data_IF_633534618657
#
_entry.id   IF_633534618657
#
_cell.length_a   1.000
_cell.length_b   1.000
_cell.length_c   1.000
_cell.angle_alpha   90.00
_cell.angle_beta   90.00
_cell.angle_gamma   90.00
#
_symmetry.space_group_name_H-M   'P 1'
#
loop_
_entity.id
_entity.type
_entity.pdbx_description
1 polymer ?
#
# COMPACT_ATOMS: atom_id res chain seq x y z
N UNK A 1 -14.16 35.24 28.21
CA UNK A 1 -15.52 34.05 27.67
C UNK A 1 -15.32 34.37 26.34
N UNK A 2 -14.93 34.97 25.51
CA UNK A 2 -14.78 35.21 24.22
C UNK A 2 -13.89 34.39 23.36
N UNK A 3 -12.40 34.24 23.64
CA UNK A 3 -11.13 33.71 22.91
C UNK A 3 -11.13 32.24 22.67
N UNK A 4 -11.96 31.58 24.01
CA UNK A 4 -12.01 30.20 24.01
C UNK A 4 -13.10 29.37 22.97
N UNK A 5 -13.97 30.38 22.77
CA UNK A 5 -15.18 29.97 21.64
C UNK A 5 -14.88 30.62 20.15
N UNK A 6 -13.87 31.67 19.95
CA UNK A 6 -13.23 31.63 19.05
C UNK A 6 -12.27 30.13 18.48
N UNK A 7 -11.23 29.88 19.29
CA UNK A 7 -10.40 29.04 18.94
C UNK A 7 -11.42 27.51 18.67
N UNK A 8 -12.40 27.37 18.86
CA UNK A 8 -13.01 26.11 19.16
C UNK A 8 -13.53 26.18 17.75
N UNK A 9 -14.38 27.34 17.44
CA UNK A 9 -14.62 27.07 15.66
C UNK A 9 -14.04 27.18 14.80
N UNK A 10 -12.09 27.66 15.44
CA UNK A 10 -11.35 27.81 14.27
C UNK A 10 -10.53 26.26 13.87
N UNK A 11 -10.26 25.57 14.99
CA UNK A 11 -10.24 24.07 15.07
C UNK A 11 -10.59 23.39 14.43
N UNK A 12 -12.67 23.50 14.57
CA UNK A 12 -13.56 22.79 13.72
C UNK A 12 -14.00 22.64 12.34
N UNK A 13 -13.00 24.00 11.74
CA UNK A 13 -12.72 24.32 10.64
C UNK A 13 -12.04 24.21 10.04
N UNK A 14 -10.52 23.78 10.39
CA UNK A 14 -9.50 23.52 10.22
C UNK A 14 -9.59 22.21 10.36
N UNK A 15 -10.26 21.34 11.16
CA UNK A 15 -10.28 19.74 11.01
C UNK A 15 -11.28 19.32 9.80
N UNK A 16 -12.57 19.84 9.54
CA UNK A 16 -13.67 19.82 8.55
C UNK A 16 -12.69 20.20 7.11
N UNK A 17 -11.73 21.19 6.96
CA UNK A 17 -11.27 21.37 5.84
C UNK A 17 -10.22 20.23 5.60
N UNK A 18 -9.24 19.81 7.14
CA UNK A 18 -8.54 18.93 6.55
C UNK A 18 -9.04 17.25 6.03
N UNK A 19 -10.50 17.35 6.16
CA UNK A 19 -11.69 15.78 6.25
C UNK A 19 -11.27 15.84 4.63
N UNK A 20 -12.14 17.25 4.22
CA UNK A 20 -12.92 17.65 3.03
C UNK A 20 -11.36 17.09 1.67
N UNK A 21 -10.27 17.95 2.03
CA UNK A 21 -8.97 17.81 1.62
C UNK A 21 -8.66 16.54 1.27
N UNK A 22 -8.53 15.54 2.52
CA UNK A 22 -8.61 13.89 2.78
C UNK A 22 -9.49 13.21 1.54
N UNK A 23 -10.80 13.38 1.67
CA UNK A 23 -11.52 12.92 0.71
C UNK A 23 -11.74 13.68 -0.65
N UNK A 24 -10.93 14.63 -1.20
CA UNK A 24 -10.69 14.75 -2.58
C UNK A 24 -9.43 14.14 -3.14
N UNK A 25 -8.15 14.35 -1.88
CA UNK A 25 -7.29 13.20 -2.41
C UNK A 25 -7.66 11.76 -2.70
N UNK A 26 -8.60 11.38 -1.78
CA UNK A 26 -8.70 10.20 -2.22
C UNK A 26 -9.58 9.53 -2.95
N UNK A 27 -10.26 10.75 -3.30
CA UNK A 27 -10.80 10.70 -4.97
C UNK A 27 -9.78 10.80 -6.18
N UNK A 28 -8.98 11.60 -5.77
CA UNK A 28 -7.98 11.74 -6.56
C UNK A 28 -7.17 10.29 -7.24
N UNK A 29 -6.82 9.67 -6.12
CA UNK A 29 -6.43 8.81 -6.17
C UNK A 29 -7.36 7.23 -6.64
N UNK A 30 -8.15 7.43 -6.40
CA UNK A 30 -9.47 6.05 -6.66
C UNK A 30 -9.29 6.35 -8.16
N UNK A 31 -9.24 7.80 -8.85
CA UNK A 31 -9.52 8.26 -10.36
C UNK A 31 -8.18 7.45 -11.01
N UNK A 32 -6.87 8.22 -10.37
CA UNK A 32 -5.75 7.51 -10.75
C UNK A 32 -5.36 6.33 -10.93
N UNK A 33 -5.89 5.12 -10.05
CA UNK A 33 -5.68 4.06 -9.99
C UNK A 33 -6.58 3.25 -10.84
N UNK A 34 -7.88 3.77 -11.03
CA UNK A 34 -9.00 3.29 -11.94
C UNK A 34 -8.69 3.81 -13.43
N UNK A 35 -7.87 4.49 -14.11
CA UNK A 35 -7.58 5.09 -14.91
C UNK A 35 -6.03 3.95 -15.65
N UNK A 36 -4.85 4.02 -14.40
CA UNK A 36 -4.09 2.77 -14.96
C UNK A 36 -4.59 1.48 -14.96
N UNK A 37 -5.90 0.87 -14.40
CA UNK A 37 -6.23 0.15 -14.64
C UNK A 37 -6.78 -1.11 -15.76
N UNK A 38 -7.54 0.44 -16.42
CA UNK A 38 -8.23 0.08 -17.69
C UNK A 38 -6.79 0.05 -18.91
N UNK A 39 -5.82 1.14 -18.73
CA UNK A 39 -4.84 0.54 -19.65
C UNK A 39 -4.41 -1.00 -19.51
N UNK A 40 -4.23 -0.84 -17.95
CA UNK A 40 -3.43 -2.47 -17.87
C UNK A 40 -4.24 -4.08 -18.26
N UNK A 41 -5.44 -3.13 -17.98
CA UNK A 41 -6.66 -4.58 -18.65
C UNK A 41 -6.46 -4.43 -20.15
N UNK A 42 -6.26 -3.63 -20.99
CA UNK A 42 -6.19 -3.14 -21.95
C UNK A 42 -5.12 -4.48 -22.47
N UNK A 43 -3.66 -3.76 -21.93
CA UNK A 43 -2.64 -4.37 -22.28
C UNK A 43 -2.97 -5.94 -21.92
N UNK A 44 -3.48 -6.13 -20.98
CA UNK A 44 -3.47 -8.14 -20.51
C UNK A 44 -4.11 -8.85 -21.08
N UNK A 45 -5.52 -8.50 -22.44
CA UNK A 45 -6.19 -8.79 -23.14
C UNK A 45 -5.22 -9.18 -24.33
N UNK A 46 -4.04 -8.33 -24.41
CA UNK A 46 -3.21 -8.47 -26.19
C UNK A 46 -2.07 -9.72 -25.17
N UNK A 47 -2.02 -9.95 -24.03
CA UNK A 47 -0.43 -10.83 -23.72
C UNK A 47 -1.65 -12.02 -22.99
N UNK A 48 -2.71 -12.16 -22.96
CA UNK A 48 -3.16 -13.79 -22.00
C UNK A 48 -2.86 -14.89 -23.07
N UNK A 49 -2.16 -15.18 -23.73
CA UNK A 49 -1.66 -16.06 -24.53
C UNK A 49 0.24 -16.52 -24.32
N UNK A 50 0.62 -16.04 -22.90
CA UNK A 50 1.96 -16.90 -22.79
C UNK A 50 2.35 -17.16 -21.45
N UNK A 51 2.14 -16.72 -20.16
CA UNK A 51 2.35 -16.94 -18.72
C UNK A 51 1.34 -16.63 -17.42
N UNK A 52 0.71 -17.69 -17.54
CA UNK A 52 -0.14 -18.16 -16.07
C UNK A 52 0.82 -18.73 -15.21
N UNK A 53 1.63 -17.92 -14.21
CA UNK A 53 2.26 -18.84 -13.31
C UNK A 53 1.60 -18.90 -12.53
N UNK A 54 1.72 -20.23 -11.86
CA UNK A 54 0.98 -20.47 -10.61
C UNK A 54 1.28 -20.32 -9.20
N UNK A 55 0.20 -20.22 -8.43
CA UNK A 55 0.16 -19.12 -7.37
C UNK A 55 1.23 -19.44 -6.65
N UNK A 56 1.45 -20.94 -6.41
CA UNK A 56 2.67 -21.62 -5.75
C UNK A 56 4.20 -20.84 -6.64
N UNK A 57 4.23 -20.66 -8.18
CA UNK A 57 5.36 -20.22 -8.61
C UNK A 57 5.38 -19.13 -8.43
N UNK A 58 4.72 -18.21 -7.95
CA UNK A 58 4.94 -16.87 -7.72
C UNK A 58 5.35 -16.64 -6.26
N UNK A 59 4.58 -17.69 -5.43
CA UNK A 59 5.38 -17.32 -3.62
C UNK A 59 6.87 -18.48 -4.00
N UNK A 60 6.99 -19.15 -4.68
CA UNK A 60 8.25 -19.98 -5.33
C UNK A 60 9.54 -18.49 -5.69
N UNK A 61 9.16 -17.76 -6.77
CA UNK A 61 9.60 -17.00 -6.86
C UNK A 61 9.97 -16.13 -6.56
N UNK A 62 8.99 -15.28 -5.33
CA UNK A 62 9.22 -14.27 -4.82
C UNK A 62 9.84 -14.97 -3.10
N UNK A 63 9.85 -16.51 -2.67
CA UNK A 63 10.37 -16.74 -1.86
C UNK A 63 11.78 -17.71 -1.78
N UNK A 64 11.97 -18.53 -2.58
CA UNK A 64 12.92 -19.66 -2.44
C UNK A 64 12.45 -20.25 -1.38
N UNK A 65 12.93 -21.62 -1.45
CA UNK A 65 13.02 -22.32 0.12
C UNK A 65 13.37 -21.61 1.50
N UNK A 66 12.25 -21.92 2.53
CA UNK A 66 12.20 -20.93 3.43
C UNK A 66 13.21 -21.53 4.85
N UNK A 67 14.26 -21.15 4.97
CA UNK A 67 14.79 -21.41 6.16
C UNK A 67 15.45 -19.88 6.98
N UNK A 68 14.81 -19.88 8.34
CA UNK A 68 15.35 -18.74 9.46
C UNK A 68 16.48 -18.32 9.44
N UNK A 69 16.73 -17.08 8.76
CA UNK A 69 17.98 -16.18 9.05
C UNK A 69 17.77 -15.00 8.85
N UNK A 70 18.56 -13.80 9.20
CA UNK A 70 18.73 -12.60 9.35
C UNK A 70 18.30 -12.44 7.41
N UNK A 71 19.72 -12.94 6.68
CA UNK A 71 19.24 -13.07 5.38
C UNK A 71 17.76 -13.24 4.49
N UNK A 72 16.97 -13.45 5.50
CA UNK A 72 15.04 -13.68 5.03
C UNK A 72 14.33 -12.70 4.84
N UNK A 73 15.03 -12.03 6.20
CA UNK A 73 13.91 -10.64 6.31
C UNK A 73 13.99 -9.41 5.19
N UNK A 74 15.26 -9.67 5.01
CA UNK A 74 16.11 -8.61 3.54
C UNK A 74 15.22 -9.64 2.58
N UNK A 75 15.70 -10.17 2.50
CA UNK A 75 14.79 -11.30 0.63
C UNK A 75 13.40 -10.96 0.89
N UNK A 76 12.71 -11.25 1.77
CA UNK A 76 11.17 -11.35 1.70
C UNK A 76 10.56 -10.11 1.53
N UNK A 77 11.78 -8.96 2.19
CA UNK A 77 11.12 -7.40 1.69
C UNK A 77 11.59 -7.01 0.49
N UNK A 78 12.80 -7.27 -0.18
CA UNK A 78 13.57 -6.69 -1.42
C UNK A 78 13.05 -7.63 -2.16
N UNK A 79 13.16 -8.61 -2.20
CA UNK A 79 13.19 -10.15 -3.39
C UNK A 79 11.49 -10.44 -3.72
N UNK A 80 10.88 -10.05 -2.44
CA UNK A 80 9.54 -10.26 -2.59
C UNK A 80 8.59 -9.10 -2.65
N UNK A 81 8.58 -8.70 -1.53
CA UNK A 81 7.34 -7.20 -1.50
C UNK A 81 7.92 -6.48 -2.40
N UNK A 82 9.26 -5.84 -2.30
CA UNK A 82 9.41 -4.91 -3.27
C UNK A 82 9.58 -4.53 -5.13
N UNK A 83 9.57 -6.16 -4.95
CA UNK A 83 10.01 -6.54 -6.13
C UNK A 83 8.91 -7.30 -6.67
N UNK A 84 7.45 -7.44 -6.16
CA UNK A 84 6.38 -7.45 -7.01
C UNK A 84 5.59 -6.44 -7.25
N UNK A 85 5.83 -5.41 -6.22
CA UNK A 85 5.00 -4.40 -6.28
C UNK A 85 5.86 -3.41 -7.45
N UNK A 86 7.10 -3.13 -7.08
CA UNK A 86 7.83 -2.45 -8.46
C UNK A 86 7.41 -3.20 -9.69
N UNK A 87 6.82 -4.24 -10.34
CA UNK A 87 7.03 -5.13 -11.38
C UNK A 87 5.23 -4.86 -11.85
N UNK A 88 4.24 -5.01 -10.58
CA UNK A 88 3.09 -5.20 -10.95
C UNK A 88 2.62 -3.37 -10.75
N UNK A 89 2.51 -2.69 -9.90
CA UNK A 89 2.32 -1.46 -9.75
C UNK A 89 2.94 -0.60 -11.13
N UNK A 90 2.12 0.25 -11.70
CA UNK A 90 2.03 1.80 -12.55
C UNK A 90 2.92 2.04 -12.60
N UNK A 91 4.05 1.94 -13.74
CA UNK A 91 4.90 3.14 -14.24
C UNK A 91 4.44 4.45 -14.70
N UNK A 92 5.60 5.57 -14.27
CA UNK A 92 5.49 6.50 -14.76
C UNK A 92 5.22 7.73 -14.05
N UNK A 93 5.50 9.31 -14.27
CA UNK A 93 4.93 9.84 -12.93
C UNK A 93 3.61 10.12 -12.80
N UNK A 94 2.87 10.14 -13.70
CA UNK A 94 1.01 10.42 -13.60
C UNK A 94 0.87 9.20 -12.30
N UNK A 95 1.46 8.23 -12.29
CA UNK A 95 1.05 7.83 -10.89
C UNK A 95 1.84 7.33 -10.24
N UNK A 96 2.79 8.31 -9.64
CA UNK A 96 3.50 8.59 -8.58
C UNK A 96 3.10 8.72 -7.06
N UNK A 97 1.75 9.51 -7.16
CA UNK A 97 0.83 9.59 -6.22
C UNK A 97 0.12 8.77 -5.82
N UNK A 98 -0.60 7.73 -7.09
CA UNK A 98 -0.71 6.40 -6.70
C UNK A 98 -0.35 5.27 -6.10
N UNK A 99 1.25 5.52 -6.24
CA UNK A 99 2.10 4.35 -5.91
C UNK A 99 2.77 4.63 -4.57
N UNK A 100 2.93 5.54 -4.78
CA UNK A 100 3.00 6.41 -2.92
C UNK A 100 1.92 5.83 -1.79
N UNK A 101 0.51 6.49 -2.01
CA UNK A 101 -0.12 5.98 -1.50
C UNK A 101 -0.19 4.33 -0.89
N UNK A 102 -0.45 3.30 -2.52
CA UNK A 102 -0.33 1.78 -1.78
C UNK A 102 1.20 1.91 -1.09
N UNK A 103 2.40 2.34 -1.32
CA UNK A 103 3.66 2.27 -0.37
C UNK A 103 3.84 2.70 0.58
N UNK A 104 2.46 4.15 1.24
CA UNK A 104 2.58 4.08 2.58
C UNK A 104 1.46 3.31 3.31
N UNK A 105 0.73 2.82 3.15
CA UNK A 105 0.00 1.56 3.06
C UNK A 105 0.25 0.20 3.91
N UNK A 106 1.43 0.04 2.59
CA UNK A 106 2.53 -1.09 3.46
C UNK A 106 3.55 -0.93 3.78
N UNK A 107 3.71 0.67 4.27
CA UNK A 107 4.81 0.50 5.31
C UNK A 107 4.18 0.82 6.57
N UNK A 108 2.66 1.41 6.82
CA UNK A 108 2.03 1.02 8.13
C UNK A 108 1.69 0.09 8.26
N UNK A 109 1.44 -1.08 8.05
CA UNK A 109 1.20 -2.61 7.95
C UNK A 109 2.58 -2.72 8.55
N UNK A 110 3.66 -2.55 8.11
CA UNK A 110 5.11 -3.28 8.46
C UNK A 110 5.48 -2.61 9.57
N UNK A 111 5.01 -1.48 10.11
CA UNK A 111 5.80 -0.55 11.20
C UNK A 111 4.53 -0.09 12.40
N UNK A 112 3.57 -1.28 11.93
CA UNK A 112 2.08 -1.26 13.14
C UNK A 112 1.73 0.07 13.76
N UNK A 113 1.53 0.27 12.58
CA UNK A 113 0.68 2.17 12.49
C UNK A 113 1.45 3.03 12.78
N UNK A 114 2.66 3.14 12.81
CA UNK A 114 3.17 4.35 12.37
C UNK A 114 3.46 4.82 11.08
N UNK A 115 2.60 6.07 11.49
CA UNK A 115 2.81 7.03 10.04
C UNK A 115 3.70 8.23 9.89
N UNK A 116 3.75 8.49 9.09
CA UNK A 116 4.76 9.62 8.88
C UNK A 116 3.85 10.84 9.44
N UNK A 117 4.75 11.83 10.27
CA UNK A 117 4.34 13.36 10.82
C UNK A 117 4.31 13.81 10.16
N UNK A 118 4.48 15.34 10.29
CA UNK A 118 4.18 16.84 9.59
C UNK A 118 5.65 17.05 8.96
N UNK A 119 6.73 16.20 9.67
CA UNK A 119 7.76 16.09 9.34
C UNK A 119 8.62 15.33 8.91
N UNK A 120 8.10 13.88 7.73
CA UNK A 120 8.18 13.37 6.87
C UNK A 120 8.81 12.16 7.84
N UNK A 121 8.84 11.91 8.86
CA UNK A 121 9.44 11.25 9.91
C UNK A 121 8.31 10.31 10.61
N UNK A 122 8.75 8.65 10.00
CA UNK A 122 7.49 7.81 10.57
C UNK A 122 8.02 7.26 12.07
N UNK A 123 9.45 7.01 12.38
CA UNK A 123 9.64 6.73 14.04
C UNK A 123 9.75 4.97 14.01
N UNK A 124 10.20 4.36 13.13
CA UNK A 124 10.05 3.36 12.49
C UNK A 124 10.52 2.43 11.50
N UNK A 125 11.58 1.77 11.24
CA UNK A 125 11.83 1.55 9.97
C UNK A 125 10.85 -0.30 9.06
N UNK A 126 10.23 0.25 8.27
CA UNK A 126 9.55 -0.82 7.89
C UNK A 126 10.35 -2.18 7.39
N UNK A 127 12.07 -1.77 7.28
CA UNK A 127 12.46 -3.01 6.61
C UNK A 127 12.87 -4.09 7.59
N UNK A 128 12.55 -3.18 9.24
CA UNK A 128 13.27 -3.69 10.34
C UNK A 128 11.45 -4.69 11.15
N UNK A 129 10.90 -4.94 9.98
CA UNK A 129 9.33 -5.35 10.63
C UNK A 129 9.31 -6.83 10.61
N UNK A 130 8.38 -7.14 11.84
CA UNK A 130 8.38 -8.58 12.49
C UNK A 130 8.41 -9.84 11.08
N UNK A 131 8.71 -10.87 10.54
CA UNK A 131 8.87 -11.44 9.30
C UNK A 131 7.18 -12.56 9.29
N UNK A 132 6.56 -12.13 10.03
CA UNK A 132 5.16 -12.67 10.26
C UNK A 132 4.30 -11.36 9.41
N UNK A 133 4.60 -10.42 9.98
CA UNK A 133 4.06 -9.69 9.46
C UNK A 133 4.37 -9.25 7.72
N UNK A 134 5.85 -9.48 7.44
CA UNK A 134 6.55 -9.54 6.28
C UNK A 134 5.81 -10.40 5.48
N UNK A 135 5.48 -11.67 5.66
CA UNK A 135 4.75 -12.81 5.15
C UNK A 135 3.36 -12.86 4.87
N UNK A 136 2.37 -11.98 6.04
CA UNK A 136 1.34 -12.14 6.05
C UNK A 136 1.07 -11.05 4.49
N UNK A 137 1.48 -9.67 4.63
CA UNK A 137 1.57 -8.73 3.44
C UNK A 137 2.17 -9.18 2.01
N UNK A 138 3.00 -9.90 2.41
CA UNK A 138 3.41 -10.52 1.08
C UNK A 138 2.96 -12.10 0.70
N UNK A 139 1.77 -12.27 1.15
CA UNK A 139 0.74 -13.17 0.61
C UNK A 139 -0.59 -12.12 0.25
N UNK A 140 -0.61 -11.38 0.83
CA UNK A 140 -1.62 -10.27 0.34
C UNK A 140 -1.25 -10.06 -0.59
N UNK A 141 -0.48 -9.40 -1.06
CA UNK A 141 0.36 -8.72 -2.48
C UNK A 141 0.38 -10.14 -3.50
N UNK A 142 0.70 -11.16 -2.73
CA UNK A 142 0.27 -12.16 -3.85
C UNK A 142 -0.91 -12.79 -4.43
N UNK A 143 -1.66 -12.54 -3.60
CA UNK A 143 -3.20 -12.88 -3.60
C UNK A 143 -3.54 -12.09 -4.73
N UNK A 144 -3.61 -11.05 -4.25
CA UNK A 144 -4.09 -9.66 -5.44
C UNK A 144 -3.62 -9.73 -6.48
N UNK A 145 -2.19 -9.71 -6.56
CA UNK A 145 -1.49 -10.08 -8.35
C UNK A 145 -2.14 -11.52 -9.21
N UNK A 146 -2.60 -12.19 -8.19
CA UNK A 146 -3.12 -13.44 -8.69
C UNK A 146 -4.57 -13.02 -9.52
N UNK A 147 -5.10 -12.49 -8.81
CA UNK A 147 -6.81 -12.39 -8.90
C UNK A 147 -7.09 -11.06 -9.74
N UNK A 148 -6.68 -10.18 -9.51
CA UNK A 148 -7.38 -9.23 -10.48
C UNK A 148 -6.08 -8.02 -10.74
N UNK A 149 -5.09 -7.85 -10.12
CA UNK A 149 -4.26 -6.72 -10.44
C UNK A 149 -4.39 -5.44 -9.93
N UNK A 150 -5.73 -4.97 -9.82
CA UNK A 150 -6.42 -4.03 -9.73
C UNK A 150 -5.75 -3.36 -8.65
N UNK A 151 -5.06 -1.99 -9.32
CA UNK A 151 -4.32 -1.29 -8.30
C UNK A 151 -5.18 -0.48 -6.99
N UNK A 152 -6.54 -0.19 -7.36
CA UNK A 152 -7.39 0.55 -6.56
C UNK A 152 -7.79 -0.75 -5.37
N UNK A 153 -7.60 -1.97 -5.51
CA UNK A 153 -8.39 -2.95 -4.54
C UNK A 153 -7.15 -3.00 -3.91
N UNK A 154 -5.66 -3.11 -4.80
CA UNK A 154 -4.69 -3.24 -3.83
C UNK A 154 -4.88 -2.28 -2.52
N UNK A 155 -5.05 -1.33 -2.93
CA UNK A 155 -5.11 0.06 -1.68
C UNK A 155 -6.02 -0.38 -0.77
N UNK A 156 -7.15 -0.82 -1.12
CA UNK A 156 -8.48 -0.96 -0.27
C UNK A 156 -8.12 -1.96 0.46
N UNK A 157 -7.81 -3.12 0.21
CA UNK A 157 -6.96 -4.09 0.77
C UNK A 157 -6.23 -4.01 1.68
N UNK A 158 -4.93 -3.47 1.08
CA UNK A 158 -3.94 -3.07 2.54
C UNK A 158 -4.83 -1.78 3.87
N UNK A 159 -5.37 -0.99 3.08
CA UNK A 159 -5.92 0.57 3.82
C UNK A 159 -7.30 -0.81 5.24
N UNK A 160 -8.05 -1.46 4.32
CA UNK A 160 -9.01 -1.84 5.20
C UNK A 160 -8.68 -2.84 6.35
N UNK A 161 -7.53 -3.50 5.81
CA UNK A 161 -6.60 -4.46 6.94
C UNK A 161 -5.72 -3.31 7.93
N UNK A 162 -5.08 -2.44 7.30
CA UNK A 162 -4.66 -1.24 8.72
C UNK A 162 -5.87 -0.51 9.32
N UNK A 163 -6.76 -0.63 8.92
CA UNK A 163 -7.82 -0.11 9.43
C UNK A 163 -8.51 -1.25 11.11
N UNK A 164 -8.80 -2.31 10.78
CA UNK A 164 -8.84 -3.56 10.75
C UNK A 164 -7.64 -4.04 12.17
N UNK A 165 -6.12 -3.88 12.34
CA UNK A 165 -5.93 -3.39 12.94
C UNK A 165 -5.63 -2.68 13.70
N UNK A 166 -6.30 -0.91 13.17
CA UNK A 166 -6.37 -0.20 14.03
C UNK A 166 -5.57 0.75 13.94
N UNK A 167 -4.65 0.72 12.89
CA UNK A 167 -3.92 1.55 12.34
C UNK A 167 -4.32 3.08 12.28
N UNK A 168 -5.54 3.11 11.50
CA UNK A 168 -5.83 4.05 11.34
C UNK A 168 -6.86 5.21 12.60
N UNK A 169 -7.02 4.21 13.18
CA UNK A 169 -8.06 4.88 14.52
C UNK A 169 -6.86 5.60 15.28
N UNK A 170 -6.94 7.19 14.94
CA UNK A 170 -6.25 8.32 15.67
C UNK A 170 -7.10 8.85 16.69
#
# INVERSE_FOLDING_TARGET
MSEENSDKEQKKKTEEQKKLEKEKRSREIEEILSEANTKTGEQLVLDELGSVKSQDELKEFALGSIPDDPEEKYNVYYKGIEKLLKKFLPEGEKYKSAREVIREEKKIFLTRGKKLNEKGIRGADSRMAYIEDMEEIMNLITNWAFESRNYFELYSLLRDKNEELGYHND
#
